data_IF_138793774963
#
_entry.id   IF_138793774963
#
_cell.length_a   1.000
_cell.length_b   1.000
_cell.length_c   1.000
_cell.angle_alpha   90.00
_cell.angle_beta   90.00
_cell.angle_gamma   90.00
#
_symmetry.space_group_name_H-M   'P 1'
#
loop_
_entity.id
_entity.type
_entity.pdbx_description
1 polymer ?
#
# COMPACT_ATOMS: atom_id res chain seq x y z
N UNK A 1 10.39 53.60 -21.88
CA UNK A 1 9.85 52.31 -21.69
C UNK A 1 10.95 51.30 -21.30
N UNK A 2 9.58 50.76 -20.45
CA UNK A 2 10.69 49.74 -19.35
C UNK A 2 10.47 48.69 -19.93
N UNK A 3 11.61 47.85 -20.55
CA UNK A 3 11.76 46.50 -20.45
C UNK A 3 11.56 45.85 -19.11
N UNK A 4 9.96 45.55 -19.03
CA UNK A 4 9.78 44.46 -17.83
C UNK A 4 10.29 43.12 -18.45
N UNK A 5 10.89 42.98 -17.66
CA UNK A 5 11.93 41.54 -18.18
C UNK A 5 11.10 40.38 -18.12
N UNK A 6 11.30 39.91 -19.52
CA UNK A 6 10.66 38.57 -19.82
C UNK A 6 11.02 37.44 -18.92
N UNK A 7 11.87 37.50 -18.36
CA UNK A 7 12.61 35.99 -18.01
C UNK A 7 12.09 36.01 -16.02
N UNK A 8 11.27 37.37 -15.69
CA UNK A 8 10.81 37.64 -14.21
C UNK A 8 9.34 36.63 -14.66
N UNK A 9 8.70 36.40 -15.87
CA UNK A 9 7.53 35.87 -16.02
C UNK A 9 7.53 34.05 -16.12
N UNK A 10 8.68 34.09 -16.51
CA UNK A 10 9.21 32.49 -17.38
C UNK A 10 9.36 32.02 -15.36
N UNK A 11 9.97 32.71 -14.67
CA UNK A 11 10.52 32.26 -13.10
C UNK A 11 9.41 31.84 -12.38
N UNK A 12 7.65 32.30 -12.47
CA UNK A 12 6.67 32.31 -11.72
C UNK A 12 6.28 31.16 -12.28
N UNK A 13 6.29 30.61 -13.70
CA UNK A 13 5.43 29.64 -14.03
C UNK A 13 6.14 28.18 -13.74
N UNK A 14 7.38 27.94 -13.47
CA UNK A 14 8.60 26.94 -13.03
C UNK A 14 7.70 26.64 -11.27
N UNK A 15 7.40 27.32 -10.78
CA UNK A 15 7.13 26.52 -9.31
C UNK A 15 5.78 26.20 -9.59
N UNK A 16 4.96 26.72 -10.07
CA UNK A 16 3.49 26.62 -10.17
C UNK A 16 3.10 24.89 -10.79
N UNK A 17 3.75 24.67 -11.59
CA UNK A 17 3.64 23.19 -12.12
C UNK A 17 4.65 22.12 -11.65
N UNK A 18 5.38 22.44 -10.41
CA UNK A 18 5.61 21.65 -10.02
C UNK A 18 4.77 20.95 -8.94
N UNK A 19 4.22 22.03 -7.90
CA UNK A 19 3.58 22.06 -7.34
C UNK A 19 2.13 21.22 -7.49
N UNK A 20 1.74 21.65 -8.43
CA UNK A 20 0.43 21.14 -9.14
C UNK A 20 0.62 19.82 -9.38
N UNK A 21 1.98 19.00 -9.83
CA UNK A 21 2.45 18.01 -10.70
C UNK A 21 2.39 16.76 -8.78
N UNK A 22 2.88 17.50 -7.66
CA UNK A 22 2.78 16.84 -6.76
C UNK A 22 1.98 16.53 -6.16
N UNK A 23 0.46 17.37 -5.95
CA UNK A 23 -0.79 17.28 -5.70
C UNK A 23 -1.27 16.21 -6.35
N UNK A 24 -1.29 16.25 -7.52
CA UNK A 24 -1.88 15.49 -8.94
C UNK A 24 -1.72 14.08 -8.47
N UNK A 25 0.00 14.10 -7.84
CA UNK A 25 0.43 12.42 -7.89
C UNK A 25 -0.39 11.91 -6.20
N UNK A 26 -0.12 13.13 -5.15
CA UNK A 26 -0.26 12.71 -4.32
C UNK A 26 -2.03 12.11 -3.96
N UNK A 27 -2.50 12.99 -4.61
CA UNK A 27 -4.48 12.63 -4.94
C UNK A 27 -4.56 11.11 -5.56
N UNK A 28 -3.60 10.78 -6.38
CA UNK A 28 -3.46 9.43 -7.11
C UNK A 28 -3.13 8.56 -6.26
N UNK A 29 -2.36 8.68 -4.98
CA UNK A 29 -2.04 7.74 -4.06
C UNK A 29 -2.77 7.54 -2.92
N UNK A 30 -3.77 8.38 -2.58
CA UNK A 30 -4.26 8.88 -1.60
C UNK A 30 -6.08 7.93 -1.98
N UNK A 31 -6.08 7.98 -3.68
CA UNK A 31 -7.35 7.73 -3.96
C UNK A 31 -6.64 5.96 -4.16
N UNK A 32 -5.55 5.23 -4.68
CA UNK A 32 -5.28 3.83 -4.22
C UNK A 32 -5.24 3.49 -2.94
N UNK A 33 -5.02 4.26 -1.88
CA UNK A 33 -5.10 3.68 -0.72
C UNK A 33 -6.46 3.72 -0.21
N UNK A 34 -7.51 4.50 -0.49
CA UNK A 34 -9.08 4.28 -0.14
C UNK A 34 -9.21 3.09 -0.58
N UNK A 35 -8.78 2.75 -2.14
CA UNK A 35 -9.51 1.56 -2.88
C UNK A 35 -9.11 0.39 -2.48
N UNK A 36 -7.90 0.15 -1.98
CA UNK A 36 -6.99 -0.88 -0.92
C UNK A 36 -8.07 -1.24 0.34
N UNK A 37 -7.91 -0.14 0.93
CA UNK A 37 -8.62 0.17 2.31
C UNK A 37 -10.56 -0.30 2.24
N UNK A 38 -10.89 0.19 1.12
CA UNK A 38 -12.30 0.29 0.95
C UNK A 38 -12.65 -1.76 0.73
N UNK A 39 -11.73 -2.42 -0.28
CA UNK A 39 -11.66 -3.98 -0.19
C UNK A 39 -11.60 -4.59 1.22
N UNK A 40 -10.04 -4.34 1.43
CA UNK A 40 -9.85 -4.72 2.96
C UNK A 40 -11.22 -5.09 4.13
N UNK A 41 -12.24 -4.07 3.78
CA UNK A 41 -13.35 -3.55 4.88
C UNK A 41 -14.35 -4.35 4.06
N UNK A 42 -14.76 -4.84 3.10
CA UNK A 42 -15.28 -5.74 2.68
C UNK A 42 -15.60 -7.01 3.09
N UNK A 43 -13.97 -7.17 2.94
CA UNK A 43 -13.97 -8.97 3.25
C UNK A 43 -13.71 -9.23 4.80
N UNK A 44 -13.30 -7.92 5.14
CA UNK A 44 -13.50 -8.17 7.01
C UNK A 44 -14.64 -7.38 7.62
N UNK A 45 -16.06 -7.56 7.31
CA UNK A 45 -16.30 -6.63 7.37
C UNK A 45 -17.67 -7.23 8.85
N UNK A 46 -17.15 -6.60 9.74
CA UNK A 46 -17.49 -7.01 11.45
C UNK A 46 -16.27 -7.43 11.76
N UNK A 47 -15.40 -7.38 11.96
CA UNK A 47 -14.25 -7.91 12.80
C UNK A 47 -13.37 -6.61 13.91
N UNK A 48 -12.14 -7.41 14.52
CA UNK A 48 -12.16 -6.69 15.29
C UNK A 48 -10.36 -5.93 14.68
N UNK A 49 -10.63 -6.11 13.22
CA UNK A 49 -8.99 -5.69 12.45
C UNK A 49 -8.88 -4.68 12.27
N UNK A 50 -7.81 -4.12 11.99
CA UNK A 50 -7.79 -2.65 11.71
C UNK A 50 -6.60 -3.09 10.40
N UNK A 51 -6.49 -1.92 9.47
CA UNK A 51 -5.72 -2.06 8.59
C UNK A 51 -5.87 -0.39 8.20
N UNK A 52 -4.52 -0.19 7.51
CA UNK A 52 -3.98 0.98 7.17
C UNK A 52 -2.86 1.59 6.60
N UNK A 53 -2.62 2.27 5.37
CA UNK A 53 -1.91 2.75 4.79
C UNK A 53 -1.59 3.76 4.56
N UNK A 54 -0.03 4.38 4.45
CA UNK A 54 0.42 5.80 4.66
C UNK A 54 0.56 5.99 3.45
N UNK A 55 0.47 7.03 3.01
CA UNK A 55 0.89 8.18 1.78
C UNK A 55 2.40 7.79 1.26
N UNK A 56 3.39 6.69 2.35
CA UNK A 56 4.52 6.32 2.09
C UNK A 56 4.93 5.51 1.88
N UNK A 57 3.94 4.50 1.90
CA UNK A 57 3.60 2.89 1.50
C UNK A 57 3.72 2.40 2.55
N UNK A 58 3.42 2.96 3.75
CA UNK A 58 4.08 1.99 5.27
C UNK A 58 2.65 1.36 5.24
N UNK A 59 2.56 0.31 5.47
CA UNK A 59 1.04 -0.87 5.45
C UNK A 59 1.15 -0.83 7.03
N UNK A 60 0.25 -1.18 7.73
CA UNK A 60 -0.04 -2.05 8.75
C UNK A 60 -1.43 -2.61 9.37
N UNK A 61 -1.11 -4.32 9.48
CA UNK A 61 -2.73 -4.80 10.03
C UNK A 61 -2.64 -5.30 11.16
N UNK A 62 -3.52 -5.14 12.00
CA UNK A 62 -4.02 -5.82 13.40
C UNK A 62 -5.04 -6.51 13.74
N UNK A 63 -5.27 -7.16 14.48
CA UNK A 63 -6.22 -8.15 14.62
C UNK A 63 -6.04 -7.91 16.59
N UNK A 64 -7.12 -7.32 16.80
CA UNK A 64 -7.16 -6.83 18.22
C UNK A 64 -7.83 -8.46 18.86
N UNK A 65 -8.42 -8.76 18.67
CA UNK A 65 -8.20 -10.34 19.66
C UNK A 65 -7.43 -11.22 20.33
N UNK A 66 -6.46 -10.75 18.41
CA UNK A 66 -5.40 -12.15 18.61
C UNK A 66 -4.06 -11.79 19.34
N UNK A 67 -4.17 -10.20 19.94
CA UNK A 67 -2.97 -9.64 19.98
C UNK A 67 -1.75 -9.71 18.82
N UNK A 68 -2.24 -9.47 17.46
CA UNK A 68 -1.34 -9.07 16.30
C UNK A 68 -1.27 -8.27 15.35
N UNK A 69 0.18 -7.74 15.21
CA UNK A 69 0.16 -6.74 14.08
C UNK A 69 0.98 -7.20 13.26
N UNK A 70 1.10 -7.03 11.86
CA UNK A 70 1.93 -7.01 10.65
C UNK A 70 1.93 -5.46 10.31
N UNK A 71 3.40 -5.17 10.21
CA UNK A 71 3.48 -3.89 9.58
C UNK A 71 4.60 -3.86 8.69
N UNK A 72 4.90 -2.98 7.46
CA UNK A 72 5.91 -3.11 6.65
C UNK A 72 5.74 -2.23 5.50
N UNK A 73 6.77 -1.83 4.65
CA UNK A 73 6.77 -0.66 4.06
C UNK A 73 6.75 -1.33 2.61
N UNK A 74 5.89 -1.13 2.05
CA UNK A 74 5.43 -1.43 0.72
C UNK A 74 6.47 -1.31 -0.53
N UNK A 75 8.07 -0.39 -0.25
CA UNK A 75 8.93 0.01 -1.09
C UNK A 75 10.04 -1.23 -0.81
N UNK A 76 9.91 -2.01 0.05
CA UNK A 76 10.81 -3.13 0.71
C UNK A 76 10.05 -4.29 0.11
N UNK A 77 8.86 -4.31 -0.30
CA UNK A 77 8.52 -5.73 -1.12
C UNK A 77 8.53 -5.87 -2.44
N UNK A 78 8.47 -6.86 -3.22
CA UNK A 78 8.81 -7.30 -4.37
C UNK A 78 7.30 -7.19 -5.14
N UNK A 79 7.19 -6.48 -5.90
CA UNK A 79 6.06 -5.90 -6.73
C UNK A 79 5.22 -7.04 -7.53
N UNK A 80 6.30 -8.01 -7.86
CA UNK A 80 5.73 -9.11 -8.98
C UNK A 80 5.69 -10.10 -8.59
N UNK A 81 5.49 -10.39 -7.27
CA UNK A 81 5.62 -11.16 -6.00
C UNK A 81 4.12 -11.52 -5.00
N UNK A 82 3.43 -9.97 -5.73
CA UNK A 82 2.08 -10.07 -4.64
C UNK A 82 1.26 -11.27 -5.36
N UNK A 83 1.21 -12.23 -4.62
CA UNK A 83 0.28 -12.85 -5.42
C UNK A 83 -1.05 -13.62 -4.23
N UNK A 84 -1.39 -13.81 -5.35
CA UNK A 84 -3.09 -15.09 -4.41
C UNK A 84 -2.78 -16.09 -3.71
N UNK A 85 -2.88 -16.64 -2.49
CA UNK A 85 -2.65 -18.08 -2.67
C UNK A 85 -4.43 -18.24 -1.52
N UNK A 86 -5.30 -19.63 -2.02
CA UNK A 86 -5.95 -20.03 -1.86
C UNK A 86 -5.54 -20.21 0.44
N UNK A 87 -6.26 -20.11 1.23
CA UNK A 87 -6.60 -20.64 2.40
C UNK A 87 -7.13 -21.42 3.09
N UNK A 88 -7.60 -22.55 3.71
CA UNK A 88 -8.19 -23.23 4.23
C UNK A 88 -9.01 -23.02 5.18
N UNK A 89 -8.34 -21.85 6.48
CA UNK A 89 -7.97 -21.51 7.37
C UNK A 89 -9.55 -20.57 7.41
N UNK A 90 -9.56 -19.77 6.28
CA UNK A 90 -10.98 -18.67 6.33
C UNK A 90 -11.82 -18.45 5.22
N UNK A 91 -11.64 -20.26 4.20
CA UNK A 91 -12.43 -20.41 3.03
C UNK A 91 -12.38 -19.02 1.86
N UNK A 92 -10.82 -18.89 1.87
CA UNK A 92 -10.92 -17.72 0.92
C UNK A 92 -9.42 -17.79 -0.12
N UNK A 93 -8.90 -16.74 -0.39
CA UNK A 93 -7.64 -15.96 -0.55
C UNK A 93 -6.73 -14.73 0.93
N UNK A 94 -5.72 -15.34 0.53
CA UNK A 94 -4.80 -14.70 1.51
C UNK A 94 -3.83 -13.58 0.45
N UNK A 95 -3.59 -12.13 0.70
CA UNK A 95 -2.23 -11.86 -0.56
C UNK A 95 -0.95 -12.26 0.20
N UNK A 96 -0.34 -12.76 -0.68
CA UNK A 96 1.30 -13.01 -0.21
C UNK A 96 1.92 -12.35 -0.27
N UNK A 97 2.71 -11.62 0.60
CA UNK A 97 3.78 -10.45 0.43
C UNK A 97 5.36 -10.97 0.58
N UNK A 98 6.22 -10.76 -0.04
CA UNK A 98 7.61 -11.07 -0.29
C UNK A 98 8.71 -10.23 -0.27
N UNK A 99 9.53 -9.91 0.87
CA UNK A 99 10.61 -9.11 0.47
C UNK A 99 11.44 -9.24 -0.67
N UNK A 100 11.95 -7.74 -1.28
CA UNK A 100 12.69 -7.72 -2.10
C UNK A 100 14.00 -7.62 -2.29
N UNK A 101 14.80 -8.62 -0.83
CA UNK A 101 16.08 -8.83 -0.42
C UNK A 101 15.74 -9.80 0.23
N UNK A 102 16.63 -10.88 0.82
CA UNK A 102 16.59 -11.92 1.54
C UNK A 102 16.82 -11.27 2.78
N UNK A 103 16.17 -10.41 3.06
CA UNK A 103 16.20 -9.68 4.53
C UNK A 103 14.47 -10.17 4.74
N UNK A 104 14.93 -9.60 6.02
CA UNK A 104 13.28 -9.87 6.74
C UNK A 104 12.39 -8.68 6.82
N UNK A 105 11.94 -8.10 5.82
CA UNK A 105 11.29 -6.52 5.95
C UNK A 105 9.95 -6.88 6.43
N UNK A 106 9.29 -7.75 6.66
CA UNK A 106 7.76 -8.04 7.47
C UNK A 106 8.30 -8.16 8.78
N UNK A 107 7.40 -6.88 9.71
CA UNK A 107 7.97 -7.40 11.17
C UNK A 107 5.94 -7.38 11.79
N UNK A 108 6.52 -8.49 12.27
CA UNK A 108 5.28 -9.48 13.02
C UNK A 108 5.06 -9.23 14.79
N UNK A 109 4.39 -8.88 15.19
CA UNK A 109 4.25 -8.64 16.81
C UNK A 109 3.25 -9.70 17.12
N UNK A 110 3.20 -10.50 17.96
CA UNK A 110 2.05 -11.46 18.33
C UNK A 110 2.30 -11.79 20.02
N UNK A 111 1.52 -11.56 20.81
CA UNK A 111 1.23 -11.66 22.32
C UNK A 111 2.75 -11.17 22.71
N UNK A 112 2.79 -9.87 22.52
CA UNK A 112 4.34 -8.71 22.60
C UNK A 112 5.88 -9.45 22.52
N UNK A 113 5.72 -10.24 21.29
CA UNK A 113 6.91 -11.11 20.62
C UNK A 113 6.90 -10.04 19.37
N UNK A 114 7.71 -9.80 19.17
CA UNK A 114 8.54 -8.93 17.77
C UNK A 114 9.10 -10.44 16.82
N UNK A 115 8.57 -10.39 15.59
CA UNK A 115 9.59 -11.71 15.20
C UNK A 115 9.59 -10.77 13.80
N UNK A 116 10.19 -10.96 12.42
CA UNK A 116 10.52 -10.96 11.59
C UNK A 116 10.65 -11.81 9.92
N UNK A 117 9.89 -11.53 9.01
CA UNK A 117 10.07 -12.35 8.01
C UNK A 117 10.50 -12.02 6.84
N UNK A 118 11.09 -12.79 5.68
CA UNK A 118 11.19 -12.81 4.32
C UNK A 118 9.72 -12.65 3.44
N UNK A 119 8.55 -13.38 3.76
CA UNK A 119 7.21 -13.44 3.72
C UNK A 119 6.40 -13.55 4.46
N UNK A 120 5.10 -12.88 4.23
CA UNK A 120 3.83 -13.45 5.17
C UNK A 120 2.25 -13.34 4.37
N UNK A 121 1.24 -13.67 4.72
CA UNK A 121 0.48 -13.84 4.17
C UNK A 121 -0.81 -13.09 4.97
N UNK A 122 -1.46 -12.12 4.23
CA UNK A 122 -2.33 -10.77 5.12
C UNK A 122 -3.60 -10.60 3.86
N UNK A 123 -4.29 -9.39 4.14
CA UNK A 123 -5.20 -9.24 3.61
C UNK A 123 -6.27 -10.44 3.29
N UNK A 124 -6.94 -10.97 4.16
CA UNK A 124 -7.88 -12.12 3.83
C UNK A 124 -9.38 -11.60 3.30
N UNK A 125 -9.59 -12.62 1.92
CA UNK A 125 -10.70 -12.22 1.69
C UNK A 125 -11.51 -13.45 1.35
N UNK A 126 -13.65 -13.67 0.48
CA UNK A 126 -13.57 -14.82 0.59
C UNK A 126 -13.48 -15.58 -0.85
N UNK A 127 -13.96 -16.72 -0.64
CA UNK A 127 -13.25 -16.95 -2.26
C UNK A 127 -14.04 -16.84 -3.40
N UNK A 128 -15.48 -16.11 -3.45
CA UNK A 128 -16.73 -15.74 -4.41
C UNK A 128 -15.20 -13.96 -4.47
N UNK A 129 -14.76 -13.73 -4.53
CA UNK A 129 -14.27 -12.52 -4.36
C UNK A 129 -13.03 -12.33 -5.16
N UNK A 130 -13.14 -13.58 -6.01
CA UNK A 130 -11.47 -13.76 -7.33
C UNK A 130 -11.10 -12.46 -7.86
N UNK A 131 -12.12 -11.69 -8.51
CA UNK A 131 -11.85 -10.63 -9.05
C UNK A 131 -11.40 -9.47 -8.76
N UNK A 132 -11.83 -9.32 -6.88
CA UNK A 132 -11.83 -8.37 -6.24
C UNK A 132 -10.34 -8.02 -5.72
N UNK A 133 -10.21 -9.45 -5.43
CA UNK A 133 -8.60 -10.31 -5.35
C UNK A 133 -7.12 -9.61 -6.16
N UNK A 134 -7.96 -9.78 -7.43
CA UNK A 134 -7.12 -9.66 -8.80
C UNK A 134 -6.66 -7.69 -9.11
N UNK A 135 -7.97 -7.06 -9.14
CA UNK A 135 -7.99 -5.94 -8.78
C UNK A 135 -7.10 -5.29 -7.43
N UNK A 136 -7.02 -5.75 -6.39
CA UNK A 136 -6.43 -5.31 -5.30
C UNK A 136 -5.12 -5.58 -5.59
N UNK A 137 -4.86 -6.66 -6.00
CA UNK A 137 -3.16 -6.99 -6.61
C UNK A 137 -2.57 -5.92 -7.51
N UNK A 138 -3.16 -5.57 -8.29
CA UNK A 138 -3.42 -4.39 -9.73
C UNK A 138 -3.25 -3.08 -9.07
N UNK A 139 -3.74 -2.51 -7.59
CA UNK A 139 -3.86 -1.56 -7.18
C UNK A 139 -2.45 -1.24 -6.01
N UNK A 140 -1.92 -2.79 -5.42
CA UNK A 140 -0.90 -2.81 -4.69
C UNK A 140 0.31 -2.31 -5.46
N UNK A 141 0.18 -3.02 -6.99
CA UNK A 141 1.03 -2.51 -7.86
C UNK A 141 1.52 -1.09 -8.30
N UNK A 142 0.25 -0.50 -8.58
CA UNK A 142 -0.19 0.57 -8.52
C UNK A 142 0.65 1.65 -7.30
N UNK A 143 0.33 1.51 -6.78
CA UNK A 143 0.35 2.28 -5.34
C UNK A 143 2.13 2.06 -5.81
N UNK A 144 2.93 1.26 -5.49
CA UNK A 144 4.11 0.70 -5.50
C UNK A 144 4.84 1.71 -6.67
N UNK A 145 4.65 1.26 -7.83
CA UNK A 145 4.82 1.98 -9.07
C UNK A 145 5.21 3.77 -8.58
N UNK A 146 4.01 4.15 -8.12
CA UNK A 146 3.45 5.81 -7.60
C UNK A 146 4.53 5.96 -6.71
N UNK A 147 4.92 5.20 -5.60
CA UNK A 147 5.76 5.76 -4.33
C UNK A 147 7.25 5.69 -5.15
N UNK A 148 7.84 4.73 -5.82
CA UNK A 148 8.83 4.42 -6.66
C UNK A 148 9.34 5.83 -7.31
N UNK A 149 8.71 6.45 -8.13
CA UNK A 149 8.93 7.52 -9.08
C UNK A 149 8.99 8.80 -8.40
N UNK A 150 9.38 8.44 -6.58
CA UNK A 150 10.24 9.68 -6.29
C UNK A 150 11.57 9.69 -5.49
N UNK A 151 12.44 8.74 -6.07
CA UNK A 151 13.55 7.95 -6.07
C UNK A 151 14.08 8.60 -6.97
#
# INVERSE_FOLDING_TARGET
MKTFSLAFLLSLFWNVNLSAQTDSQLLKILTVIQDIENEYLKGNAGSTSWFNITTTGFITEKDTIDDFEISFNLSDIQENEITAVSTDELLGHALTFYCRKAANCIKVVSNGKTRYYSSFEAYYTLFEQQGQLDQTISDFKQLNSLLTIKK
#
